data_IF_446075732883
#
_entry.id   IF_446075732883
#
_cell.length_a   1.000
_cell.length_b   1.000
_cell.length_c   1.000
_cell.angle_alpha   90.00
_cell.angle_beta   90.00
_cell.angle_gamma   90.00
#
_symmetry.space_group_name_H-M   'P 1'
#
loop_
_entity.id
_entity.type
_entity.pdbx_description
1 polymer ?
#
# COMPACT_ATOMS: atom_id res chain seq x y z
N UNK A 1 -11.64 4.41 -7.81
CA UNK A 1 -12.36 5.24 -7.41
C UNK A 1 -13.93 4.81 -7.09
N UNK A 2 -14.28 3.54 -7.34
CA UNK A 2 -15.46 2.89 -6.46
C UNK A 2 -15.79 3.11 -5.54
N UNK A 3 -14.49 3.25 -4.18
CA UNK A 3 -14.60 3.08 -3.25
C UNK A 3 -14.07 4.13 -2.57
N UNK A 4 -13.62 5.23 -3.59
CA UNK A 4 -13.20 6.92 -2.96
C UNK A 4 -11.68 7.06 -2.12
N UNK A 5 -10.49 5.88 -2.58
CA UNK A 5 -9.69 6.28 -2.09
C UNK A 5 -8.22 7.01 -2.75
N UNK A 6 -9.29 7.78 -3.86
CA UNK A 6 -8.82 8.71 -5.01
C UNK A 6 -7.76 7.86 -6.26
N UNK A 7 -7.00 6.60 -6.11
CA UNK A 7 -6.99 6.57 -7.28
C UNK A 7 -8.16 5.73 -8.49
N UNK A 8 -7.85 5.65 -9.62
CA UNK A 8 -9.17 5.62 -10.69
C UNK A 8 -9.07 3.94 -10.76
N UNK A 9 -10.58 3.62 -11.09
CA UNK A 9 -10.70 1.66 -11.18
C UNK A 9 -10.11 1.45 -12.36
N UNK A 10 -9.96 1.99 -13.34
CA UNK A 10 -8.42 1.61 -14.40
C UNK A 10 -7.34 1.48 -13.71
N UNK A 11 -6.74 2.33 -12.86
CA UNK A 11 -5.39 2.37 -12.36
C UNK A 11 -4.90 1.05 -11.23
N UNK A 12 -6.64 0.96 -10.27
CA UNK A 12 -6.61 -0.19 -9.70
C UNK A 12 -6.07 -1.52 -10.32
N UNK A 13 -7.09 -1.46 -11.64
CA UNK A 13 -7.06 -3.34 -12.31
C UNK A 13 -5.49 -3.16 -12.79
N UNK A 14 -4.59 -2.21 -13.33
CA UNK A 14 -3.36 -2.25 -13.60
C UNK A 14 -2.57 -2.36 -12.43
N UNK A 15 -2.73 -2.26 -11.36
CA UNK A 15 -1.70 -1.95 -9.97
C UNK A 15 -2.44 -3.49 -9.65
N UNK A 16 -3.36 -4.40 -9.37
CA UNK A 16 -3.99 -5.52 -9.50
C UNK A 16 -4.64 -4.91 -7.98
N UNK A 17 -4.93 -3.76 -7.72
CA UNK A 17 -5.74 -3.73 -6.06
C UNK A 17 -7.50 -3.61 -6.41
N UNK A 18 -8.02 -3.72 -5.50
CA UNK A 18 -9.43 -4.63 -5.28
C UNK A 18 -10.12 -2.54 -5.60
N UNK A 19 -11.20 -2.49 -6.89
CA UNK A 19 -11.35 -1.14 -6.81
C UNK A 19 -13.05 -0.91 -6.17
N UNK A 20 -13.72 -1.81 -5.42
CA UNK A 20 -14.17 -1.89 -3.50
C UNK A 20 -13.43 -1.81 -2.73
N UNK A 21 -12.39 -1.68 -2.28
CA UNK A 21 -11.60 -1.34 -1.38
C UNK A 21 -10.80 -0.54 -1.48
N UNK A 22 -10.77 0.27 -0.40
CA UNK A 22 -10.51 1.22 -0.58
C UNK A 22 -8.17 1.25 0.09
N UNK A 23 -8.08 -0.14 0.64
CA UNK A 23 -6.95 -0.11 1.32
C UNK A 23 -7.09 -1.76 0.95
N UNK A 24 -6.45 -2.45 -0.16
CA UNK A 24 -6.37 -3.53 -0.63
C UNK A 24 -5.85 -4.96 -0.01
N UNK A 25 -4.66 -4.59 0.81
CA UNK A 25 -3.98 -5.34 1.62
C UNK A 25 -4.52 -5.37 3.12
N UNK A 26 -5.13 -4.41 3.56
CA UNK A 26 -5.33 -4.16 4.98
C UNK A 26 -4.58 -3.62 6.07
N UNK A 27 -3.28 -3.27 5.61
CA UNK A 27 -2.52 -2.66 6.33
C UNK A 27 -3.08 -1.40 7.04
N UNK A 28 -4.01 -0.84 6.58
CA UNK A 28 -4.46 0.63 7.02
C UNK A 28 -3.53 1.71 6.01
N UNK A 29 -2.93 1.17 5.11
CA UNK A 29 -2.50 2.45 4.29
C UNK A 29 -3.91 2.48 2.92
N UNK A 30 -4.00 3.58 2.13
CA UNK A 30 -4.74 3.62 1.04
C UNK A 30 -4.03 3.21 -0.15
N UNK A 31 -4.30 2.33 -1.54
CA UNK A 31 -3.62 2.09 -2.30
C UNK A 31 -3.40 3.02 -3.04
N UNK A 32 -3.88 4.13 -3.54
CA UNK A 32 -3.45 5.43 -4.10
C UNK A 32 -1.79 5.91 -3.20
N UNK A 33 -2.15 5.77 -2.04
CA UNK A 33 -1.30 6.89 -0.74
C UNK A 33 -0.16 5.55 -1.55
N UNK A 34 0.02 4.54 -1.15
CA UNK A 34 1.01 3.24 -0.92
C UNK A 34 1.55 3.18 -2.63
N UNK A 35 0.84 3.61 -3.69
CA UNK A 35 1.53 3.64 -5.33
C UNK A 35 1.95 5.10 -5.20
N UNK A 36 1.61 6.25 -4.79
CA UNK A 36 2.14 7.19 -5.26
C UNK A 36 2.98 8.19 -3.63
N UNK A 37 2.80 7.88 -2.73
CA UNK A 37 3.82 8.69 -1.77
C UNK A 37 4.49 7.73 -1.16
N UNK A 38 4.51 6.78 -0.90
CA UNK A 38 5.09 5.03 -0.13
C UNK A 38 6.23 4.49 -1.14
N UNK A 39 5.86 4.41 -2.23
CA UNK A 39 5.90 3.61 -3.23
C UNK A 39 6.15 2.00 -2.69
N UNK A 40 4.97 1.35 -1.88
CA UNK A 40 4.96 -0.08 -0.92
C UNK A 40 3.68 -0.53 -2.26
N UNK A 41 3.79 -2.08 -2.36
CA UNK A 41 2.88 -2.79 -2.48
C UNK A 41 1.76 -2.99 -2.06
N UNK A 42 0.83 -2.48 -2.69
CA UNK A 42 -0.87 -1.94 -2.39
C UNK A 42 -1.60 -3.47 -2.20
N UNK A 43 -0.55 -4.73 -2.18
CA UNK A 43 -1.23 -5.55 -2.45
C UNK A 43 -0.63 -6.71 -1.42
N UNK A 44 0.41 -6.09 -0.56
CA UNK A 44 1.18 -6.57 0.48
C UNK A 44 1.34 -5.81 1.59
N UNK A 45 0.84 -6.47 3.17
CA UNK A 45 0.86 -5.34 3.73
C UNK A 45 2.61 -5.04 4.09
N UNK A 46 3.44 -6.12 3.88
CA UNK A 46 4.92 -6.21 4.40
C UNK A 46 5.49 -6.00 3.08
N UNK A 47 5.90 -4.97 1.66
CA UNK A 47 6.33 -5.21 1.04
C UNK A 47 7.88 -5.29 0.92
N UNK A 48 8.38 -5.47 1.79
CA UNK A 48 10.25 -6.10 2.28
C UNK A 48 9.58 -7.40 2.47
N UNK A 49 8.77 -7.99 3.28
CA UNK A 49 8.83 -9.15 4.08
C UNK A 49 9.79 -9.08 4.72
N UNK A 50 10.06 -7.86 5.83
CA UNK A 50 11.06 -7.77 6.78
C UNK A 50 10.42 -8.25 8.00
N UNK A 51 9.23 -8.52 8.43
CA UNK A 51 8.04 -8.74 9.18
C UNK A 51 7.45 -7.53 9.68
N UNK A 52 7.46 -6.44 9.94
CA UNK A 52 7.03 -5.17 10.25
C UNK A 52 6.12 -4.53 8.68
N UNK A 53 4.59 -4.41 9.50
CA UNK A 53 3.69 -3.92 8.02
C UNK A 53 4.15 -2.39 7.57
N UNK A 54 3.68 -2.42 6.67
CA UNK A 54 3.97 -0.95 5.76
C UNK A 54 3.66 0.25 6.89
N UNK A 55 2.00 0.18 6.80
CA UNK A 55 1.70 1.95 7.72
C UNK A 55 2.67 1.48 8.94
N UNK A 56 3.22 0.89 9.80
CA UNK A 56 3.83 0.55 10.88
C UNK A 56 5.56 1.54 10.36
N UNK A 57 6.13 1.24 9.02
CA UNK A 57 7.51 1.13 8.76
C UNK A 57 6.98 3.17 8.92
N UNK A 58 6.00 3.37 8.50
CA UNK A 58 6.02 4.82 8.64
C UNK A 58 5.78 5.65 9.60
N UNK A 59 5.35 5.36 10.72
CA UNK A 59 5.39 5.61 11.98
C UNK A 59 6.60 5.52 12.88
N UNK A 60 7.25 4.75 12.43
CA UNK A 60 8.82 4.83 12.66
C UNK A 60 10.02 4.94 12.21
N UNK A 61 9.79 5.38 11.13
CA UNK A 61 10.76 6.39 10.14
C UNK A 61 11.29 5.26 8.95
N UNK A 62 11.01 4.18 8.80
CA UNK A 62 12.04 3.16 8.19
C UNK A 62 11.88 3.02 6.84
N UNK A 63 12.59 2.29 5.81
CA UNK A 63 12.26 2.39 4.37
C UNK A 63 11.55 1.25 3.97
N UNK A 64 11.04 0.97 3.18
CA UNK A 64 10.52 -0.25 2.13
C UNK A 64 11.39 -0.90 1.17
N UNK A 65 12.36 -0.56 1.16
CA UNK A 65 13.29 -0.83 0.39
C UNK A 65 14.77 -1.55 0.77
N UNK A 66 14.44 -1.57 2.23
CA UNK A 66 15.70 -1.83 3.31
C UNK A 66 15.00 -2.54 4.05
N UNK A 67 15.42 -4.23 3.67
CA UNK A 67 15.25 -5.02 4.88
C UNK A 67 15.67 -5.20 6.08
N UNK A 68 15.50 -4.10 6.64
CA UNK A 68 16.14 -3.41 7.79
C UNK A 68 16.14 -4.85 9.11
N UNK A 69 17.26 -4.76 9.02
CA UNK A 69 17.98 -5.98 10.43
C UNK A 69 17.33 -6.00 11.61
#
# INVERSE_FOLDING_TARGET
DTDGDGLLDFYEFTNRTDPRLPDTDGDGLLDLEEIVVYESDPTNPDTDNDGLIDSVKINIGTYFDNPDT
#
